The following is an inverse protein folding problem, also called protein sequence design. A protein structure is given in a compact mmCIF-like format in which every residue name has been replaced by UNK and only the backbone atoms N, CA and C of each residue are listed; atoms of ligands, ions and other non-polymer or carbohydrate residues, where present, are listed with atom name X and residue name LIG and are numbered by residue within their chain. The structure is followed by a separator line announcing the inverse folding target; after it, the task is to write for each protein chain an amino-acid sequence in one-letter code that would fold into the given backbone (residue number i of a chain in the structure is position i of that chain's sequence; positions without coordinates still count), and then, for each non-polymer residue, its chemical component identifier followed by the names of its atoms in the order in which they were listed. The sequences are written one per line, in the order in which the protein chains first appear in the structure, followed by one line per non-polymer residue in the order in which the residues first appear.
data_IF_083555419353
#
_entry.id   IF_083555419353
#
_cell.length_a   1.000
_cell.length_b   1.000
_cell.length_c   1.000
_cell.angle_alpha   90.00
_cell.angle_beta   90.00
_cell.angle_gamma   90.00
#
_symmetry.space_group_name_H-M   'P 1'
#
loop_
_entity.id
_entity.type
_entity.pdbx_description
1 polymer ?
#
# COMPACT_ATOMS: atom_id res chain seq x y z
N UNK A 1 10.49 -52.80 -16.45
CA UNK A 1 10.37 -52.01 -15.93
C UNK A 1 9.30 -50.34 -16.26
N UNK A 2 9.09 -50.60 -17.40
CA UNK A 2 7.78 -49.61 -18.21
C UNK A 2 6.48 -49.79 -17.24
N UNK A 3 5.95 -51.07 -17.46
CA UNK A 3 5.26 -51.10 -16.87
C UNK A 3 4.66 -51.22 -15.46
N UNK A 4 6.12 -51.30 -14.47
CA UNK A 4 6.09 -50.98 -12.93
C UNK A 4 5.87 -49.55 -12.93
N UNK A 5 6.68 -48.88 -13.52
CA UNK A 5 6.56 -47.53 -13.45
C UNK A 5 4.93 -47.05 -13.72
N UNK A 6 4.79 -47.31 -14.99
CA UNK A 6 3.21 -46.93 -15.11
C UNK A 6 2.41 -47.35 -14.47
N UNK A 7 2.17 -48.55 -13.31
CA UNK A 7 1.22 -49.07 -12.49
C UNK A 7 1.45 -48.27 -11.07
N UNK A 8 2.73 -47.59 -10.67
CA UNK A 8 3.12 -46.64 -9.44
C UNK A 8 2.32 -45.59 -9.72
N UNK A 9 2.47 -44.89 -11.17
CA UNK A 9 2.02 -43.35 -11.50
C UNK A 9 0.19 -43.64 -11.40
N UNK A 10 0.07 -45.10 -11.65
CA UNK A 10 -1.51 -45.16 -11.57
C UNK A 10 -2.36 -45.39 -10.34
N UNK A 11 -1.23 -46.13 -9.48
CA UNK A 11 -1.53 -45.87 -7.70
C UNK A 11 -1.49 -44.44 -7.22
N UNK A 12 -0.45 -43.73 -7.59
CA UNK A 12 -0.29 -42.15 -7.15
C UNK A 12 -1.61 -41.52 -7.66
N UNK A 13 -1.68 -41.87 -9.07
CA UNK A 13 -2.92 -40.34 -9.61
C UNK A 13 -4.03 -41.54 -8.86
N UNK A 14 -4.33 -42.79 -8.70
CA UNK A 14 -5.89 -42.92 -7.76
C UNK A 14 -5.23 -42.46 -6.29
N UNK A 15 -4.36 -42.60 -5.68
CA UNK A 15 -4.44 -42.22 -4.34
C UNK A 15 -4.61 -41.15 -4.27
N UNK A 16 -4.09 -39.74 -5.63
CA UNK A 16 -4.47 -38.57 -5.30
C UNK A 16 -5.60 -38.00 -5.49
N UNK A 17 -6.37 -38.73 -6.20
CA UNK A 17 -7.98 -38.81 -6.80
C UNK A 17 -8.76 -38.92 -5.31
N UNK A 18 -8.64 -40.39 -4.67
CA UNK A 18 -8.88 -40.71 -3.22
C UNK A 18 -8.93 -39.41 -2.56
N UNK A 19 -7.62 -39.06 -2.28
CA UNK A 19 -7.37 -37.67 -1.48
C UNK A 19 -8.10 -36.68 -1.44
N UNK A 20 -8.19 -36.41 -2.93
CA UNK A 20 -8.98 -35.27 -3.50
C UNK A 20 -10.61 -35.07 -3.16
N UNK A 21 -10.87 -36.34 -3.51
CA UNK A 21 -12.53 -36.55 -3.38
C UNK A 21 -13.00 -37.17 -2.26
N UNK A 22 -11.98 -37.74 -1.13
CA UNK A 22 -12.56 -38.28 -0.15
C UNK A 22 -12.34 -38.01 1.27
N UNK A 23 -10.93 -37.06 1.36
CA UNK A 23 -10.78 -36.85 2.94
C UNK A 23 -11.47 -35.26 2.69
N UNK A 24 -12.61 -35.48 3.30
CA UNK A 24 -12.78 -33.87 3.86
C UNK A 24 -12.00 -33.32 4.36
N UNK A 25 -11.37 -32.28 4.61
CA UNK A 25 -10.76 -31.51 5.58
C UNK A 25 -11.61 -31.58 7.13
N UNK A 26 -11.24 -31.87 7.79
CA UNK A 26 -11.56 -31.57 9.09
C UNK A 26 -11.42 -30.13 9.07
N UNK A 27 -12.42 -29.61 8.98
CA UNK A 27 -12.28 -27.99 9.68
C UNK A 27 -12.58 -27.71 10.97
N UNK A 28 -13.14 -28.77 11.93
CA UNK A 28 -13.76 -28.58 12.91
C UNK A 28 -12.24 -28.64 14.13
N UNK A 29 -11.48 -27.68 14.38
CA UNK A 29 -10.90 -28.01 15.52
C UNK A 29 -11.00 -27.45 16.87
N UNK A 30 -12.15 -26.88 16.71
CA UNK A 30 -12.31 -26.24 18.26
C UNK A 30 -14.06 -26.31 18.69
N UNK A 31 -14.66 -26.96 17.20
CA UNK A 31 -16.18 -26.85 18.06
C UNK A 31 -16.97 -25.66 17.80
N UNK A 32 -15.97 -24.63 17.09
CA UNK A 32 -16.63 -22.88 16.35
C UNK A 32 -17.36 -23.40 15.29
N UNK A 33 -18.36 -22.88 15.16
CA UNK A 33 -19.09 -22.30 13.60
C UNK A 33 -18.37 -21.58 12.99
N UNK A 34 -17.54 -22.19 11.92
CA UNK A 34 -16.77 -20.93 11.20
C UNK A 34 -17.80 -20.98 9.89
N UNK A 35 -17.68 -19.42 9.46
CA UNK A 35 -18.40 -18.73 8.76
C UNK A 35 -18.44 -19.88 7.43
N UNK A 36 -19.81 -19.49 6.43
CA UNK A 36 -19.40 -20.40 5.50
C UNK A 36 -18.36 -20.48 4.32
N UNK A 37 -18.13 -21.69 3.58
CA UNK A 37 -16.84 -21.38 2.72
C UNK A 37 -17.18 -22.17 1.29
N UNK A 38 -16.87 -21.41 0.59
CA UNK A 38 -16.71 -22.50 -1.07
C UNK A 38 -15.93 -23.82 -1.00
N UNK A 39 -16.06 -24.97 -1.84
CA UNK A 39 -15.43 -26.23 -1.36
C UNK A 39 -14.03 -26.04 -1.99
N UNK A 40 -13.30 -26.39 -1.10
CA UNK A 40 -12.02 -26.19 -1.17
C UNK A 40 -11.28 -27.35 -1.87
N UNK A 41 -10.13 -27.17 -2.58
CA UNK A 41 -9.50 -28.65 -2.91
C UNK A 41 -8.29 -28.77 -1.68
N UNK A 42 -7.88 -30.04 -2.24
CA UNK A 42 -7.10 -30.86 -0.95
C UNK A 42 -5.84 -30.00 -1.14
N UNK A 43 -5.15 -29.57 -0.11
CA UNK A 43 -3.90 -29.35 -0.07
C UNK A 43 -3.89 -27.78 -0.36
N UNK A 44 -3.96 -27.32 -1.45
CA UNK A 44 -4.26 -26.10 -1.73
C UNK A 44 -5.34 -25.10 -1.45
N UNK A 45 -6.47 -25.72 -0.94
CA UNK A 45 -7.56 -25.12 -0.07
C UNK A 45 -8.27 -24.41 -1.39
N UNK A 46 -8.58 -23.24 -1.34
CA UNK A 46 -8.99 -21.93 -1.94
C UNK A 46 -8.50 -21.30 -3.07
N UNK A 47 -6.86 -21.69 -3.05
CA UNK A 47 -5.68 -20.67 -3.56
C UNK A 47 -6.42 -20.71 -4.99
N UNK A 48 -6.48 -22.08 -5.77
CA UNK A 48 -7.45 -22.01 -7.12
C UNK A 48 -8.39 -20.74 -7.61
N UNK A 49 -9.20 -20.19 -6.62
CA UNK A 49 -9.96 -19.22 -6.79
C UNK A 49 -9.58 -17.62 -6.89
N UNK A 50 -8.75 -17.84 -6.42
CA UNK A 50 -7.34 -16.55 -6.15
C UNK A 50 -6.67 -16.42 -7.26
N UNK A 51 -5.88 -17.49 -7.78
CA UNK A 51 -5.27 -18.18 -8.89
C UNK A 51 -5.78 -17.58 -10.49
N UNK A 52 -6.68 -18.36 -10.31
CA UNK A 52 -7.65 -18.30 -11.72
C UNK A 52 -8.14 -17.24 -12.16
N UNK A 53 -7.89 -16.01 -11.20
CA UNK A 53 -8.87 -14.95 -11.78
C UNK A 53 -7.77 -13.99 -11.71
N UNK A 54 -7.74 -13.20 -13.04
CA UNK A 54 -6.94 -11.87 -13.26
C UNK A 54 -7.69 -10.71 -12.39
N UNK A 55 -8.85 -10.44 -11.73
CA UNK A 55 -9.65 -9.48 -11.03
C UNK A 55 -9.31 -10.07 -9.74
N UNK A 56 -8.92 -10.41 -8.91
CA UNK A 56 -9.13 -10.83 -7.52
C UNK A 56 -9.81 -10.44 -6.87
N UNK A 57 -9.89 -9.20 -6.96
CA UNK A 57 -11.27 -8.67 -6.12
C UNK A 57 -12.76 -9.24 -6.47
N UNK A 58 -12.95 -8.96 -7.83
CA UNK A 58 -14.13 -9.23 -8.24
C UNK A 58 -14.37 -10.89 -8.21
N UNK A 59 -13.67 -11.70 -7.85
CA UNK A 59 -13.76 -13.03 -7.96
C UNK A 59 -14.01 -13.56 -6.27
N UNK A 60 -13.50 -12.13 -5.29
CA UNK A 60 -14.13 -11.63 -3.64
C UNK A 60 -15.49 -11.84 -4.06
N UNK A 61 -15.91 -10.89 -4.86
CA UNK A 61 -17.26 -10.19 -4.67
C UNK A 61 -18.28 -11.26 -5.38
N UNK A 62 -17.82 -12.51 -5.89
CA UNK A 62 -18.71 -13.27 -6.90
C UNK A 62 -19.36 -14.29 -5.58
N UNK A 63 -17.78 -14.65 -5.15
CA UNK A 63 -17.84 -15.23 -3.67
C UNK A 63 -18.98 -15.05 -2.79
N UNK A 64 -18.58 -13.60 -2.25
CA UNK A 64 -19.28 -13.09 -1.54
C UNK A 64 -20.67 -12.76 -1.50
N UNK A 65 -21.10 -12.63 -2.88
CA UNK A 65 -22.78 -12.88 -3.73
C UNK A 65 -23.24 -14.32 -3.50
N UNK A 66 -22.40 -15.27 -3.20
CA UNK A 66 -23.32 -16.35 -3.76
C UNK A 66 -22.83 -17.10 -1.89
N UNK A 67 -22.18 -16.57 -1.08
CA UNK A 67 -21.86 -17.45 0.01
C UNK A 67 -22.13 -16.61 1.01
N UNK A 68 -22.19 -15.23 1.07
CA UNK A 68 -22.74 -14.67 1.81
C UNK A 68 -21.58 -13.18 2.54
N UNK A 69 -21.91 -11.98 3.23
CA UNK A 69 -20.54 -11.23 3.12
C UNK A 69 -19.52 -11.67 4.14
N UNK A 70 -19.74 -12.58 5.17
CA UNK A 70 -18.83 -13.07 5.95
C UNK A 70 -17.62 -14.04 5.22
N UNK A 71 -16.77 -14.83 4.61
CA UNK A 71 -16.41 -16.15 4.79
C UNK A 71 -15.34 -16.28 4.77
N UNK A 72 -15.52 -18.16 5.00
CA UNK A 72 -14.09 -18.59 5.46
C UNK A 72 -13.31 -19.29 4.42
N UNK A 73 -11.86 -18.91 3.90
CA UNK A 73 -11.63 -19.54 2.68
C UNK A 73 -10.21 -20.16 3.88
N UNK A 74 -9.09 -21.05 2.94
CA UNK A 74 -8.15 -21.66 3.32
C UNK A 74 -7.40 -21.67 2.02
N UNK A 75 -5.65 -20.89 2.76
CA UNK A 75 -5.18 -20.97 1.38
C UNK A 75 -3.93 -22.04 2.19
N UNK A 76 -3.74 -23.23 1.54
CA UNK A 76 -2.95 -24.15 2.10
C UNK A 76 -3.72 -24.47 3.79
N UNK A 77 -2.42 -24.17 4.50
CA UNK A 77 -2.91 -24.28 5.69
C UNK A 77 -3.25 -23.04 6.44
N UNK A 78 -3.08 -21.66 5.77
CA UNK A 78 -3.56 -20.38 6.35
C UNK A 78 -5.06 -20.25 6.43
N UNK A 79 -5.88 -20.42 7.46
CA UNK A 79 -7.00 -19.80 7.34
C UNK A 79 -6.77 -18.19 7.03
N UNK A 80 -7.97 -17.65 6.43
CA UNK A 80 -8.49 -16.67 5.91
C UNK A 80 -9.80 -16.38 6.29
N UNK A 81 -10.28 -15.20 6.86
CA UNK A 81 -11.87 -14.30 6.86
C UNK A 81 -12.14 -13.49 6.34
N UNK A 82 -13.04 -13.64 4.87
CA UNK A 82 -13.18 -12.54 4.36
C UNK A 82 -13.90 -11.95 4.90
N UNK A 83 -14.01 -10.25 5.36
CA UNK A 83 -15.26 -9.57 5.26
C UNK A 83 -15.92 -8.63 4.43
N UNK A 84 -16.76 -8.58 3.33
CA UNK A 84 -16.98 -7.84 2.43
C UNK A 84 -18.37 -6.95 1.66
N UNK A 85 -18.79 -6.50 3.45
CA UNK A 85 -19.72 -5.50 3.49
C UNK A 85 -19.33 -4.68 4.57
N UNK A 86 -20.20 -3.41 4.48
CA UNK A 86 -20.04 -2.41 5.43
C UNK A 86 -20.27 -2.61 6.80
N UNK A 87 -21.54 -3.58 7.09
CA UNK A 87 -22.04 -3.58 8.04
C UNK A 87 -20.95 -4.98 9.25
N UNK A 88 -20.11 -6.09 8.80
CA UNK A 88 -19.38 -6.64 8.88
C UNK A 88 -18.13 -6.10 9.19
N UNK A 89 -17.96 -5.61 8.12
CA UNK A 89 -16.09 -4.53 8.67
C UNK A 89 -16.44 -3.49 9.92
N UNK A 90 -17.60 -2.91 10.36
CA UNK A 90 -17.88 -2.16 10.92
C UNK A 90 -17.99 -3.02 12.73
N UNK A 91 -18.99 -4.07 12.63
CA UNK A 91 -18.81 -5.16 13.86
C UNK A 91 -17.23 -5.39 14.37
N UNK A 92 -16.57 -5.66 13.08
CA UNK A 92 -15.03 -6.32 13.66
C UNK A 92 -14.39 -5.15 13.89
N UNK A 93 -14.70 -3.76 13.26
CA UNK A 93 -13.21 -2.47 13.40
C UNK A 93 -13.95 -2.11 15.07
N UNK A 94 -15.42 -2.45 15.72
CA UNK A 94 -15.68 -1.94 16.82
C UNK A 94 -15.61 -2.88 17.95
N UNK A 95 -16.14 -4.31 17.96
CA UNK A 95 -15.76 -5.24 19.32
C UNK A 95 -14.42 -6.28 18.91
N UNK A 96 -13.80 -6.43 18.07
CA UNK A 96 -13.04 -7.03 17.71
C UNK A 96 -11.48 -6.29 16.91
N UNK A 97 -11.23 -5.38 16.86
CA UNK A 97 -10.43 -4.47 16.77
C UNK A 97 -9.17 -4.96 17.37
N UNK A 98 -9.14 -5.21 18.36
CA UNK A 98 -7.86 -5.48 19.41
C UNK A 98 -7.07 -6.63 18.94
N UNK A 99 -7.98 -8.03 18.30
CA UNK A 99 -8.12 -8.74 17.93
C UNK A 99 -7.77 -9.24 16.49
N UNK A 100 -8.07 -7.95 15.56
CA UNK A 100 -7.27 -7.85 14.43
C UNK A 100 -6.55 -6.60 14.07
N UNK A 101 -5.81 -6.87 15.40
CA UNK A 101 -4.52 -5.51 15.31
C UNK A 101 -3.20 -6.09 14.91
N UNK A 102 -3.35 -7.15 15.16
CA UNK A 102 -2.03 -7.92 14.54
C UNK A 102 -1.95 -7.90 12.74
N UNK A 103 -0.95 -7.69 11.85
CA UNK A 103 -0.53 -8.05 10.70
C UNK A 103 0.49 -9.12 10.81
N UNK A 104 0.43 -10.00 9.21
CA UNK A 104 1.23 -11.19 9.04
C UNK A 104 2.40 -10.67 8.63
N UNK A 105 3.36 -10.63 9.42
CA UNK A 105 4.83 -10.28 9.02
C UNK A 105 5.93 -10.69 7.60
N UNK A 106 5.92 -10.73 6.63
CA UNK A 106 6.59 -11.73 5.90
C UNK A 106 8.05 -11.90 6.72
N UNK A 107 8.53 -13.11 6.44
CA UNK A 107 9.94 -13.00 6.57
C UNK A 107 10.79 -12.59 6.66
N UNK A 108 11.82 -11.23 7.50
CA UNK A 108 13.06 -10.49 7.58
C UNK A 108 13.22 -10.52 6.43
N UNK A 109 13.84 -11.68 5.60
CA UNK A 109 14.72 -11.87 5.06
C UNK A 109 13.88 -11.65 3.05
N UNK A 110 12.42 -11.16 3.30
CA UNK A 110 11.70 -11.37 2.28
C UNK A 110 11.26 -10.03 2.19
N UNK A 111 10.93 -9.00 3.36
CA UNK A 111 10.52 -8.07 3.90
C UNK A 111 11.28 -6.33 3.38
N UNK A 112 10.51 -5.96 2.50
CA UNK A 112 10.81 -4.45 2.19
C UNK A 112 10.86 -3.96 3.29
N UNK A 113 11.03 -2.80 3.22
CA UNK A 113 11.27 -1.85 3.90
C UNK A 113 11.60 -2.15 5.52
N UNK A 114 12.93 -2.27 5.49
CA UNK A 114 13.55 -3.22 6.84
C UNK A 114 12.87 -4.08 7.60
N UNK A 115 11.74 -4.67 7.10
CA UNK A 115 11.67 -6.28 8.13
C UNK A 115 10.57 -5.71 9.03
N UNK A 116 11.37 -6.20 10.25
CA UNK A 116 11.10 -6.39 11.47
C UNK A 116 11.15 -5.03 11.94
N UNK A 117 11.70 -3.79 11.50
CA UNK A 117 11.80 -2.42 12.32
C UNK A 117 10.36 -1.87 11.27
N UNK A 118 9.63 -2.04 10.41
CA UNK A 118 8.61 -1.98 9.81
C UNK A 118 7.35 -1.53 10.45
N UNK A 119 6.40 -0.25 10.84
CA UNK A 119 6.12 -0.31 11.80
C UNK A 119 4.37 -0.26 10.59
N UNK A 120 4.88 -1.02 9.86
CA UNK A 120 3.28 -1.25 8.77
C UNK A 120 3.01 -2.66 9.23
N UNK A 121 4.32 -3.51 9.45
CA UNK A 121 4.05 -4.87 9.85
C UNK A 121 4.71 -4.97 11.11
N UNK A 122 4.71 -4.38 12.24
CA UNK A 122 4.89 -4.68 13.59
C UNK A 122 3.74 -4.97 13.78
N UNK A 123 4.12 -5.68 15.12
CA UNK A 123 3.11 -6.78 15.72
C UNK A 123 2.38 -5.47 17.04
N UNK A 124 0.89 -5.58 17.08
CA UNK A 124 0.63 -4.79 18.28
C UNK A 124 1.33 -5.06 19.21
N UNK A 125 2.37 -3.84 20.19
CA UNK A 125 2.51 -3.18 20.94
C UNK A 125 3.24 -2.40 21.34
N UNK A 126 4.59 -1.96 22.06
CA UNK A 126 4.78 -0.84 22.52
C UNK A 126 5.45 0.27 21.28
N UNK A 127 6.33 -1.00 20.78
CA UNK A 127 6.69 0.12 19.89
C UNK A 127 6.10 0.31 18.97
N UNK A 128 4.55 0.26 18.27
CA UNK A 128 3.87 0.73 17.45
C UNK A 128 3.09 1.06 17.95
N UNK A 129 2.61 1.63 19.41
CA UNK A 129 2.05 2.13 20.01
C UNK A 129 2.59 3.42 19.87
N UNK A 130 4.20 3.46 20.55
CA UNK A 130 4.68 4.80 20.31
C UNK A 130 5.18 5.51 18.94
N UNK A 131 5.19 4.25 18.14
CA UNK A 131 5.27 4.82 16.40
C UNK A 131 3.80 5.20 16.14
N UNK A 132 2.55 4.95 16.34
CA UNK A 132 1.62 5.60 15.79
C UNK A 132 1.18 6.82 16.57
N UNK A 133 1.76 6.81 17.73
CA UNK A 133 1.17 8.48 18.43
C UNK A 133 2.45 9.41 17.85
N UNK A 134 3.49 9.24 17.83
CA UNK A 134 4.82 9.95 17.05
C UNK A 134 4.34 10.54 15.78
N UNK A 135 3.84 9.93 14.55
CA UNK A 135 3.12 9.41 13.43
C UNK A 135 1.82 10.92 13.43
N UNK A 136 0.83 10.66 14.39
CA UNK A 136 -0.25 11.26 14.33
C UNK A 136 -0.56 12.39 14.82
N UNK A 137 0.79 12.63 15.65
CA UNK A 137 1.00 13.95 16.87
C UNK A 137 2.23 14.86 16.16
N UNK A 138 2.97 13.95 15.74
CA UNK A 138 4.13 15.28 15.36
C UNK A 138 4.36 15.46 14.05
N UNK A 139 4.07 14.07 13.28
CA UNK A 139 4.40 13.96 11.75
C UNK A 139 3.02 14.22 10.41
N UNK A 140 2.12 13.63 11.25
CA UNK A 140 0.84 13.79 9.92
C UNK A 140 -1.10 14.30 10.57
N UNK A 141 -0.11 15.24 11.77
CA UNK A 141 -1.19 15.82 12.93
C UNK A 141 -1.38 17.12 12.34
N UNK A 142 -2.58 18.05 12.77
CA UNK A 142 -2.66 18.93 11.96
C UNK A 142 -1.55 20.44 12.16
N UNK A 143 -1.02 20.09 13.31
CA UNK A 143 0.32 21.20 13.74
C UNK A 143 1.65 20.96 12.25
N UNK A 144 2.04 19.74 11.95
CA UNK A 144 2.91 19.16 11.54
C UNK A 144 1.97 19.28 9.79
N UNK A 145 0.74 19.50 9.63
CA UNK A 145 0.23 19.37 7.81
C UNK A 145 -0.01 20.84 8.00
N UNK A 146 -0.36 21.94 8.62
CA UNK A 146 0.15 23.25 8.78
C UNK A 146 1.45 23.75 8.12
N UNK A 147 2.85 23.07 9.07
CA UNK A 147 4.00 23.69 8.62
C UNK A 147 4.27 23.46 7.39
N UNK A 148 3.70 21.90 6.99
CA UNK A 148 3.72 21.58 5.65
C UNK A 148 3.02 22.08 4.87
N UNK A 149 2.27 23.27 4.64
CA UNK A 149 1.20 23.78 3.63
C UNK A 149 1.97 24.54 2.88
N UNK A 150 3.17 25.07 2.97
CA UNK A 150 3.81 25.95 1.95
C UNK A 150 4.52 24.96 1.07
N UNK A 151 5.06 23.45 1.41
CA UNK A 151 5.17 22.42 0.47
C UNK A 151 4.31 22.33 -0.47
N UNK A 152 3.28 21.93 -0.34
CA UNK A 152 1.51 21.11 -1.16
C UNK A 152 1.72 22.19 -1.56
N UNK A 153 1.36 24.07 -1.24
CA UNK A 153 0.89 24.90 -2.09
C UNK A 153 2.15 25.21 -3.62
N UNK A 154 3.75 25.10 -2.81
CA UNK A 154 4.55 25.12 -3.95
C UNK A 154 4.00 24.19 -5.23
N UNK A 155 4.39 22.85 -4.63
CA UNK A 155 4.25 21.90 -5.28
C UNK A 155 2.55 21.53 -6.49
N UNK A 156 1.81 22.10 -6.02
CA UNK A 156 0.50 22.26 -6.37
C UNK A 156 0.44 23.85 -7.27
N UNK A 157 1.02 24.57 -7.17
CA UNK A 157 1.63 25.41 -7.93
C UNK A 157 2.07 25.20 -9.43
N UNK A 158 3.21 23.85 -8.90
CA UNK A 158 3.78 23.58 -10.36
C UNK A 158 3.03 22.98 -11.55
N UNK A 159 2.38 21.92 -10.57
CA UNK A 159 1.14 20.81 -11.23
C UNK A 159 0.19 21.67 -11.51
N UNK A 160 0.11 22.95 -11.32
CA UNK A 160 -1.08 23.64 -12.32
C UNK A 160 -0.38 24.60 -13.58
N UNK A 161 0.90 25.00 -13.38
CA UNK A 161 1.52 25.40 -14.36
C UNK A 161 1.89 24.70 -15.87
N UNK A 162 2.22 22.82 -14.98
CA UNK A 162 2.57 22.02 -15.90
C UNK A 162 0.80 21.73 -16.55
N UNK A 163 0.23 21.67 -15.96
CA UNK A 163 -0.98 21.16 -17.10
C UNK A 163 -1.59 22.94 -17.90
N UNK A 164 -1.13 24.16 -17.74
CA UNK A 164 -1.24 25.34 -17.88
C UNK A 164 -0.08 25.09 -19.63
N UNK A 165 0.48 24.92 -19.52
CA UNK A 165 1.33 24.90 -20.48
C UNK A 165 1.20 23.63 -21.49
N UNK A 166 0.56 23.02 -20.97
CA UNK A 166 0.11 21.58 -22.05
C UNK A 166 -1.35 21.98 -22.38
N UNK A 167 -1.73 22.73 -21.63
CA UNK A 167 -3.10 23.53 -22.52
C UNK A 167 -2.79 24.51 -23.47
N UNK A 168 -1.74 25.26 -23.16
CA UNK A 168 -1.29 26.30 -24.50
C UNK A 168 -0.55 25.66 -25.71
N UNK A 169 0.07 24.75 -25.17
CA UNK A 169 0.71 24.06 -26.36
C UNK A 169 -0.63 22.89 -27.13
N UNK A 170 -1.46 22.70 -26.41
CA UNK A 170 -2.64 21.55 -26.62
C UNK A 170 -2.39 20.56 -27.05
N UNK A 171 -1.79 20.11 -25.82
CA UNK A 171 -0.65 18.57 -25.81
C UNK A 171 -1.67 17.88 -24.69
N UNK A 172 -1.64 16.67 -24.81
CA UNK A 172 -2.51 15.63 -23.80
C UNK A 172 -1.97 15.37 -22.69
N UNK A 173 -2.55 15.20 -21.47
CA UNK A 173 -1.50 15.00 -20.30
C UNK A 173 -2.37 13.88 -19.57
N UNK A 174 -1.47 12.65 -19.47
CA UNK A 174 -1.62 11.16 -18.71
C UNK A 174 -1.75 11.96 -16.78
N UNK A 175 -3.18 11.39 -16.90
CA UNK A 175 -3.65 12.29 -15.35
C UNK A 175 -2.59 11.56 -14.36
N UNK A 176 -2.67 10.01 -14.50
CA UNK A 176 -2.05 8.99 -13.32
C UNK A 176 -0.77 9.86 -12.77
N UNK A 177 0.08 9.84 -14.20
CA UNK A 177 1.39 10.68 -14.33
C UNK A 177 1.57 11.45 -13.25
N UNK A 178 1.12 12.66 -14.39
CA UNK A 178 0.76 14.18 -13.45
C UNK A 178 1.11 13.93 -11.67
N UNK A 179 -0.33 13.38 -11.36
CA UNK A 179 -0.99 12.96 -9.95
C UNK A 179 -0.02 12.56 -9.08
N UNK A 180 0.82 11.34 -9.69
CA UNK A 180 1.92 10.58 -9.53
C UNK A 180 3.51 11.53 -8.63
N UNK A 181 3.63 12.43 -10.23
CA UNK A 181 4.63 13.51 -9.92
C UNK A 181 4.28 14.50 -8.48
N UNK A 182 2.99 14.67 -8.73
CA UNK A 182 2.73 15.95 -7.60
C UNK A 182 2.46 15.22 -5.85
N UNK A 183 2.05 13.90 -6.02
CA UNK A 183 2.52 13.28 -5.03
C UNK A 183 3.82 12.80 -4.00
N UNK A 184 4.61 12.36 -5.08
CA UNK A 184 5.91 12.11 -4.91
C UNK A 184 6.41 13.21 -4.67
N UNK A 185 6.46 14.77 -5.13
CA UNK A 185 7.14 15.02 -4.84
C UNK A 185 6.94 16.31 -3.34
N UNK A 186 5.52 16.37 -3.47
CA UNK A 186 4.84 17.00 -2.05
C UNK A 186 5.61 16.06 -1.00
N UNK A 187 5.84 14.49 -1.11
CA UNK A 187 6.18 13.90 0.12
C UNK A 187 7.76 13.94 0.42
N UNK A 188 8.23 14.11 -1.04
CA UNK A 188 9.73 14.28 -0.76
C UNK A 188 9.79 15.69 0.01
N UNK A 189 9.22 16.39 -0.28
CA UNK A 189 9.56 18.25 0.57
C UNK A 189 9.49 17.74 2.01
N UNK A 190 8.18 16.81 1.96
CA UNK A 190 7.99 16.75 3.65
C UNK A 190 8.85 16.39 4.10
N UNK A 191 9.41 15.57 3.76
CA UNK A 191 10.38 14.61 4.17
C UNK A 191 11.68 15.11 4.29
N UNK A 192 12.64 15.58 3.57
CA UNK A 192 13.69 16.33 2.97
C UNK A 192 14.08 17.90 2.73
N UNK A 193 12.56 18.24 3.52
CA UNK A 193 12.78 19.69 3.28
C UNK A 193 13.05 20.32 1.84
N UNK A 194 13.25 19.55 0.69
CA UNK A 194 13.12 20.44 -0.08
C UNK A 194 12.71 19.33 -1.26
N UNK A 195 12.78 20.12 -2.39
CA UNK A 195 12.30 19.10 -3.80
C UNK A 195 13.02 18.67 -3.98
N UNK A 196 12.94 16.84 -4.23
CA UNK A 196 14.03 16.15 -5.49
C UNK A 196 14.19 16.64 -6.18
N UNK A 197 15.89 17.05 -6.90
CA UNK A 197 15.88 17.71 -8.02
C UNK A 197 16.12 16.78 -9.49
N UNK A 198 15.51 17.39 -10.31
CA UNK A 198 14.81 17.02 -11.64
C UNK A 198 16.26 17.10 -12.27
N UNK A 199 17.24 17.89 -11.94
CA UNK A 199 18.56 18.23 -12.22
C UNK A 199 19.50 17.01 -12.52
N UNK A 200 19.32 16.30 -11.32
CA UNK A 200 20.84 15.19 -10.44
C UNK A 200 20.17 13.97 -11.16
N UNK A 201 18.76 13.80 -11.88
CA UNK A 201 17.90 12.31 -11.73
C UNK A 201 17.50 11.69 -10.80
N UNK A 202 17.98 12.49 -9.36
CA UNK A 202 17.30 12.05 -7.88
C UNK A 202 15.39 12.16 -7.85
N UNK A 203 14.55 12.46 -8.22
CA UNK A 203 13.39 13.13 -8.45
C UNK A 203 12.76 11.49 -9.40
N UNK A 204 13.92 10.92 -10.84
CA UNK A 204 13.11 9.72 -11.44
C UNK A 204 13.87 8.92 -10.79
N UNK A 205 15.00 8.84 -9.74
CA UNK A 205 15.29 7.25 -9.17
C UNK A 205 14.21 7.73 -7.88
N UNK A 206 13.80 7.93 -7.34
CA UNK A 206 13.01 8.06 -6.09
C UNK A 206 11.59 7.28 -6.78
N UNK A 207 11.13 8.38 -8.08
CA UNK A 207 9.85 7.39 -8.43
C UNK A 207 9.83 6.24 -9.29
N UNK A 208 11.15 6.10 -9.92
CA UNK A 208 11.72 4.43 -10.36
C UNK A 208 11.56 3.52 -9.35
N UNK A 209 12.47 4.15 -7.98
CA UNK A 209 12.14 2.82 -6.71
C UNK A 209 10.68 2.46 -6.51
N UNK A 210 10.05 3.69 -6.34
CA UNK A 210 8.49 3.83 -5.74
C UNK A 210 7.73 2.73 -6.66
N UNK A 211 8.08 2.79 -8.16
CA UNK A 211 7.29 1.85 -9.24
C UNK A 211 7.96 0.52 -8.91
N UNK A 212 9.12 0.32 -8.99
CA UNK A 212 9.62 -0.89 -8.73
C UNK A 212 9.28 -1.86 -7.53
N UNK A 213 9.03 -1.06 -6.32
CA UNK A 213 8.30 -1.18 -5.02
C UNK A 213 7.12 -2.06 -5.31
N UNK A 214 6.08 -1.29 -6.08
CA UNK A 214 4.41 -1.70 -6.38
C UNK A 214 4.57 -2.52 -7.41
N UNK A 215 5.40 -2.64 -8.22
CA UNK A 215 5.65 -4.29 -9.17
C UNK A 215 5.77 -5.08 -8.32
N UNK A 216 6.25 -5.45 -7.45
CA UNK A 216 6.63 -6.17 -6.58
C UNK A 216 5.71 -6.72 -5.54
N UNK A 217 4.92 -5.67 -5.16
CA UNK A 217 3.91 -6.17 -4.11
C UNK A 217 2.59 -7.38 -4.66
N UNK A 218 3.10 -7.80 -5.45
CA UNK A 218 1.96 -9.12 -5.88
C UNK A 218 3.08 -10.39 -5.29
N UNK A 219 4.29 -10.09 -6.29
CA UNK A 219 5.59 -11.00 -5.63
C UNK A 219 6.01 -11.36 -4.42
N UNK A 220 5.45 -10.37 -2.94
CA UNK A 220 5.48 -10.02 -1.89
C UNK A 220 4.44 -11.21 -1.18
N UNK A 221 3.80 -10.53 -2.10
CA UNK A 221 2.04 -11.81 -1.75
C UNK A 221 2.14 -12.76 -1.59
N UNK A 222 2.54 -13.65 -2.91
CA UNK A 222 3.09 -14.94 -3.32
C UNK A 222 4.00 -15.41 -2.55
N UNK A 223 5.25 -14.72 -2.50
CA UNK A 223 6.17 -15.51 -1.88
C UNK A 223 5.80 -15.67 -0.51
N UNK A 224 4.85 -14.69 0.33
CA UNK A 224 4.60 -15.13 1.71
C UNK A 224 3.48 -16.22 1.92
N UNK A 225 2.43 -16.10 0.50
CA UNK A 225 1.41 -17.61 0.29
C UNK A 225 2.51 -18.68 0.50
N UNK A 226 3.20 -18.76 -0.41
CA UNK A 226 3.86 -20.02 -0.45
C UNK A 226 5.25 -19.99 0.46
N UNK A 227 5.63 -19.22 1.09
CA UNK A 227 7.04 -19.24 2.10
C UNK A 227 6.58 -20.50 2.76
N UNK A 228 5.52 -21.08 3.92
CA UNK A 228 5.85 -22.09 4.59
C UNK A 228 6.05 -23.44 3.13
N UNK A 229 5.22 -23.72 2.24
CA UNK A 229 5.22 -25.17 1.69
C UNK A 229 6.93 -25.29 1.13
N UNK A 230 7.75 -23.80 0.59
CA UNK A 230 8.67 -23.83 -0.45
C UNK A 230 9.92 -23.63 0.70
N UNK A 231 10.16 -23.38 1.78
CA UNK A 231 10.97 -23.02 2.79
C UNK A 231 11.68 -24.63 3.38
N UNK A 232 10.52 -25.68 3.56
CA UNK A 232 10.81 -26.69 3.50
C UNK A 232 11.81 -27.40 2.06
N UNK A 233 11.71 -26.55 1.40
CA UNK A 233 12.87 -27.23 0.23
C UNK A 233 13.87 -26.53 -0.13
N UNK A 234 14.26 -25.85 0.77
CA UNK A 234 15.38 -24.41 0.69
C UNK A 234 14.61 -23.41 -0.33
N UNK A 235 13.15 -23.11 -0.89
CA UNK A 235 13.28 -22.13 -2.19
C UNK A 235 12.83 -20.97 -1.12
N UNK A 236 13.69 -19.94 -1.65
CA UNK A 236 12.42 -18.63 -1.13
C UNK A 236 12.44 -17.80 -2.57
N UNK A 237 11.34 -17.59 -3.12
CA UNK A 237 10.26 -16.91 -4.26
C UNK A 237 10.78 -15.56 -4.22
N UNK A 238 11.05 -15.17 -5.98
CA UNK A 238 11.62 -13.62 -5.11
C UNK A 238 12.44 -12.81 -4.42
N UNK A 239 13.36 -13.76 -3.54
CA UNK A 239 14.35 -13.25 -2.79
C UNK A 239 15.41 -11.76 -3.19
N UNK A 240 16.13 -12.15 -4.53
CA UNK A 240 16.73 -11.66 -5.00
C UNK A 240 16.37 -10.07 -5.30
N UNK A 241 15.12 -10.19 -6.37
CA UNK A 241 14.48 -8.73 -6.37
C UNK A 241 14.23 -8.28 -5.28
N UNK A 242 13.25 -8.62 -4.18
CA UNK A 242 12.36 -7.76 -2.71
C UNK A 242 13.84 -7.56 -2.55
N UNK A 243 15.06 -8.09 -2.17
CA UNK A 243 16.31 -7.69 -1.19
C UNK A 243 17.08 -6.38 -2.16
N UNK A 244 16.87 -6.88 -3.83
CA UNK A 244 17.76 -5.72 -4.16
C UNK A 244 17.00 -4.45 -4.08
N UNK A 245 15.57 -4.19 -3.97
CA UNK A 245 14.53 -2.71 -4.15
C UNK A 245 14.81 -2.87 -2.59
N UNK A 246 14.88 -3.12 -2.00
CA UNK A 246 15.09 -3.04 -0.29
C UNK A 246 16.48 -2.15 0.22
N UNK A 247 17.41 -2.86 -0.52
CA UNK A 247 19.12 -2.24 -0.36
C UNK A 247 18.92 -0.73 -0.95
N UNK A 248 18.34 -0.58 -2.12
CA UNK A 248 18.04 0.62 -3.15
C UNK A 248 17.46 1.75 -2.51
N UNK A 249 16.50 1.23 -1.36
CA UNK A 249 15.48 2.22 -0.68
C UNK A 249 16.13 2.33 0.55
N UNK A 250 16.82 1.67 1.48
CA UNK A 250 18.29 1.73 2.30
C UNK A 250 19.16 2.23 2.10
N UNK A 251 20.03 2.54 1.05
CA UNK A 251 21.34 3.59 0.49
C UNK A 251 20.47 4.85 0.55
N UNK A 252 19.31 5.07 -0.10
CA UNK A 252 18.83 6.30 -0.32
C UNK A 252 18.60 6.96 1.01
N UNK A 253 17.52 6.23 1.61
CA UNK A 253 17.20 6.46 3.06
C UNK A 253 18.53 6.89 4.23
N UNK A 254 19.70 6.22 3.93
CA UNK A 254 20.69 6.46 5.17
C UNK A 254 21.27 7.83 4.33
N UNK A 255 21.47 7.70 2.63
CA UNK A 255 21.83 9.37 2.64
C UNK A 255 20.68 10.29 3.55
N UNK A 256 19.66 10.28 2.75
CA UNK A 256 18.91 11.42 3.52
C UNK A 256 18.83 11.42 5.33
N UNK A 257 19.29 10.86 5.47
CA UNK A 257 19.45 10.85 6.84
C UNK A 257 20.68 11.71 7.60
N UNK A 258 21.79 10.76 6.66
CA UNK A 258 23.23 11.56 6.70
C UNK A 258 23.04 13.23 6.69
N UNK A 259 22.36 13.73 5.28
CA UNK A 259 22.29 14.99 5.08
C UNK A 259 21.63 16.00 6.16
N UNK A 260 21.04 14.89 7.02
CA UNK A 260 20.17 15.96 7.86
C UNK A 260 20.58 16.21 9.23
N UNK A 261 21.09 15.07 9.55
CA UNK A 261 22.22 14.95 10.48
C UNK A 261 23.28 16.31 10.49
N UNK A 262 23.80 16.15 9.17
CA UNK A 262 25.01 17.19 9.52
C UNK A 262 24.44 18.77 8.82
N UNK A 263 23.18 18.93 8.55
CA UNK A 263 22.55 20.13 8.71
C UNK A 263 21.90 20.59 10.34
N UNK A 264 21.78 19.64 11.27
CA UNK A 264 21.07 19.45 12.44
C UNK A 264 22.33 20.50 13.24
N UNK A 265 23.63 19.82 13.13
CA UNK A 265 24.94 19.79 13.90
C UNK A 265 25.23 21.81 13.29
N UNK A 266 24.71 22.28 12.20
CA UNK A 266 24.74 23.59 11.45
C UNK A 266 23.90 24.65 11.80
N UNK A 267 23.34 24.18 13.24
CA UNK A 267 22.46 25.14 14.10
C UNK A 267 21.09 24.96 13.28
N UNK A 268 20.35 25.02 12.37
CA UNK A 268 19.56 24.86 11.36
C UNK A 268 18.38 24.41 12.06
N UNK A 269 16.74 24.87 12.85
CA UNK A 269 16.12 24.59 12.93
C UNK A 269 15.43 24.01 12.41
N UNK A 270 15.77 22.99 11.53
CA UNK A 270 14.75 22.23 10.69
C UNK A 270 13.13 21.80 10.66
N UNK A 271 12.43 21.76 9.82
CA UNK A 271 10.64 21.65 10.62
C UNK A 271 10.07 20.79 9.20
N UNK A 272 10.90 19.93 8.42
CA UNK A 272 10.35 18.93 7.99
C UNK A 272 10.59 17.71 8.78
N UNK A 273 9.96 16.72 8.10
CA UNK A 273 9.61 15.00 8.86
C UNK A 273 10.69 14.84 9.40
N UNK A 274 12.29 14.62 8.62
CA UNK A 274 12.87 13.95 9.27
C UNK A 274 13.86 14.50 10.29
N UNK A 275 13.59 15.70 10.29
CA UNK A 275 14.15 16.59 11.66
C UNK A 275 13.59 16.05 13.22
N UNK A 276 11.94 16.17 12.51
CA UNK A 276 11.15 15.26 13.81
C UNK A 276 11.82 14.63 14.35
N UNK A 277 12.13 12.98 13.34
CA UNK A 277 12.23 11.81 13.77
C UNK A 277 13.81 11.72 14.15
N UNK A 278 14.84 12.32 13.75
CA UNK A 278 15.73 13.00 14.24
C UNK A 278 15.80 12.93 16.02
N UNK A 279 14.64 14.24 16.03
CA UNK A 279 15.07 14.76 17.61
C UNK A 279 13.80 13.85 18.48
N UNK A 280 13.22 12.62 17.90
CA UNK A 280 12.62 11.66 18.98
C UNK A 280 13.79 10.38 19.22
N UNK A 281 14.70 10.81 18.34
CA UNK A 281 15.77 9.45 18.07
C UNK A 281 16.93 9.83 19.24
N UNK A 282 17.30 11.23 19.42
CA UNK A 282 18.19 12.13 19.88
C UNK A 282 17.37 11.95 21.57
N UNK A 283 15.93 12.20 21.48
CA UNK A 283 15.46 12.35 23.07
C UNK A 283 15.69 10.90 24.16
N UNK A 284 16.69 11.27 24.77
CA UNK A 284 17.03 10.15 26.00
C UNK A 284 15.89 9.86 26.92
N UNK A 285 14.85 10.73 27.03
CA UNK A 285 13.41 10.53 27.51
C UNK A 285 12.28 9.89 27.57
N UNK A 286 12.62 9.50 26.19
CA UNK A 286 11.57 9.02 25.12
C UNK A 286 11.00 7.45 25.77
N UNK A 287 9.56 7.58 25.98
CA UNK A 287 9.06 6.30 26.27
C UNK A 287 9.48 5.06 25.82
N UNK A 288 9.56 5.35 24.45
CA UNK A 288 10.36 4.01 23.21
C UNK A 288 11.27 4.56 22.40
N UNK A 289 12.68 3.69 23.02
CA UNK A 289 13.95 4.48 22.54
C UNK A 289 13.96 3.87 20.69
N UNK A 290 13.73 4.63 19.91
CA UNK A 290 13.99 4.35 18.53
C UNK A 290 15.54 4.35 17.40
N UNK A 291 15.13 3.10 16.78
CA UNK A 291 16.79 3.16 16.10
C UNK A 291 16.92 3.86 14.29
N UNK A 292 17.52 4.05 14.01
CA UNK A 292 18.01 4.52 12.59
C UNK A 292 17.18 3.85 11.74
N UNK A 293 17.07 2.59 11.85
CA UNK A 293 15.88 1.80 11.00
C UNK A 293 14.92 1.94 11.21
N UNK A 294 14.42 2.40 12.93
CA UNK A 294 13.04 2.62 12.96
C UNK A 294 12.40 4.12 11.94
N UNK A 295 13.48 4.65 12.29
CA UNK A 295 13.23 6.54 11.30
C UNK A 295 13.21 5.91 9.69
N UNK A 296 13.88 5.15 9.31
CA UNK A 296 14.31 4.95 7.59
C UNK A 296 12.83 4.22 7.26
N UNK A 297 12.51 3.07 8.36
CA UNK A 297 10.70 2.68 8.25
C UNK A 297 9.62 3.20 7.78
N UNK A 298 10.00 4.74 8.71
CA UNK A 298 8.89 5.47 8.67
C UNK A 298 8.42 6.30 7.55
N UNK A 299 9.75 6.79 6.67
CA UNK A 299 9.78 7.93 5.53
C UNK A 299 9.09 7.30 4.34
N UNK A 300 8.35 6.15 4.50
CA UNK A 300 7.93 5.26 2.88
C UNK A 300 6.15 4.81 3.11
N UNK A 301 5.87 6.02 4.57
CA UNK A 301 4.24 5.94 4.77
C UNK A 301 3.18 6.93 5.08
N UNK A 302 1.82 7.09 4.48
CA UNK A 302 1.22 7.66 4.65
C UNK A 302 -0.41 6.93 5.55
N UNK A 303 -1.19 8.19 6.39
CA UNK A 303 -2.29 7.66 6.94
C UNK A 303 -3.37 8.52 7.68
N UNK A 304 -4.48 8.13 7.52
CA UNK A 304 -5.68 8.05 8.39
C UNK A 304 -6.25 9.40 8.46
N UNK A 305 -8.46 8.84 8.65
CA UNK A 305 -9.20 9.25 8.80
C UNK A 305 -10.25 8.48 9.67
N UNK A 306 -10.91 9.23 10.54
CA UNK A 306 -11.76 8.66 11.30
C UNK A 306 -13.07 8.51 10.63
N UNK A 307 -13.93 7.38 11.25
CA UNK A 307 -15.54 7.43 11.66
C UNK A 307 -16.60 7.79 11.06
N UNK A 308 -16.71 7.98 9.80
CA UNK A 308 -18.08 8.95 9.71
C UNK A 308 -19.02 8.06 8.21
N UNK A 309 -18.07 7.47 7.28
CA UNK A 309 -18.52 6.82 6.72
C UNK A 309 -18.02 5.47 6.64
N UNK A 310 -18.83 4.32 7.16
CA UNK A 310 -18.55 2.85 6.89
C UNK A 310 -18.48 2.07 5.67
N UNK A 311 -19.56 2.48 4.59
CA UNK A 311 -20.10 2.30 3.56
C UNK A 311 -18.60 2.41 2.89
N UNK A 312 -17.73 3.11 2.95
CA UNK A 312 -16.51 3.30 1.84
C UNK A 312 -15.38 3.76 2.95
N UNK A 313 -13.88 2.68 3.10
CA UNK A 313 -13.28 2.77 4.01
C UNK A 313 -11.77 2.65 3.36
N UNK A 314 -11.02 3.46 2.10
CA UNK A 314 -10.37 3.35 1.36
C UNK A 314 -8.91 3.59 2.64
N UNK A 315 -9.24 4.25 3.53
CA UNK A 315 -8.32 4.57 4.83
C UNK A 315 -8.33 3.35 5.51
N UNK A 316 -9.06 1.85 5.74
CA UNK A 316 -9.06 1.10 6.13
C UNK A 316 -9.67 1.93 7.69
N UNK A 317 -9.96 1.01 8.40
CA UNK A 317 -10.52 2.02 10.18
C UNK A 317 -10.17 0.98 11.59
N UNK A 318 -9.90 1.37 12.43
CA UNK A 318 -9.99 0.76 13.59
C UNK A 318 -8.42 0.94 14.60
N UNK A 319 -7.60 0.76 14.80
CA UNK A 319 -6.15 0.66 15.40
C UNK A 319 -5.10 1.05 14.19
N UNK A 320 -5.26 0.26 13.23
CA UNK A 320 -4.30 0.37 11.90
C UNK A 320 -5.15 0.86 11.03
N UNK A 321 -6.04 1.65 11.17
CA UNK A 321 -6.46 2.60 10.09
C UNK A 321 -5.56 3.71 9.76
N UNK A 322 -5.63 3.84 8.67
CA UNK A 322 -4.21 5.12 7.68
C UNK A 322 -3.91 6.17 8.84
N UNK A 323 -2.85 6.79 8.94
CA UNK A 323 -2.58 8.42 9.78
C UNK A 323 -2.39 9.21 8.50
N UNK A 324 -2.64 8.92 7.55
CA UNK A 324 -2.17 10.29 6.40
C UNK A 324 -3.22 10.30 5.65
N UNK A 325 -4.43 10.01 6.19
CA UNK A 325 -5.57 9.93 5.60
C UNK A 325 -5.79 11.63 5.48
N UNK A 326 -5.75 12.52 6.48
CA UNK A 326 -6.27 14.00 6.21
C UNK A 326 -4.66 14.51 5.15
N UNK A 327 -3.93 14.35 4.97
CA UNK A 327 -3.05 14.46 4.05
C UNK A 327 -3.40 13.99 2.60
N UNK A 328 -4.22 12.72 2.65
CA UNK A 328 -4.57 12.69 1.14
C UNK A 328 -5.54 13.19 1.17
N UNK A 329 -6.40 13.58 1.61
CA UNK A 329 -7.80 14.48 1.24
C UNK A 329 -7.20 16.00 0.86
N UNK A 330 -6.45 16.33 1.97
CA UNK A 330 -5.94 17.40 1.09
C UNK A 330 -5.78 17.75 -0.07
N UNK A 331 -4.42 16.67 -0.02
CA UNK A 331 -3.77 16.45 -1.35
C UNK A 331 -4.80 16.33 -2.80
N UNK A 332 -5.52 15.47 -2.42
CA UNK A 332 -6.23 14.84 -3.86
C UNK A 332 -7.33 16.15 -3.87
N UNK A 333 -8.10 16.51 -2.68
CA UNK A 333 -9.19 17.67 -2.46
C UNK A 333 -8.66 18.80 -3.60
N UNK A 334 -7.33 19.19 -3.40
CA UNK A 334 -6.83 20.52 -3.77
C UNK A 334 -6.27 20.12 -5.22
N UNK A 335 -5.95 19.26 -5.16
CA UNK A 335 -5.25 18.94 -7.08
C UNK A 335 -6.85 18.57 -8.19
N UNK A 336 -7.50 17.61 -7.14
CA UNK A 336 -8.82 17.79 -7.69
C UNK A 336 -10.01 19.69 -7.79
N UNK A 337 -9.67 20.32 -7.19
CA UNK A 337 -9.74 21.08 -7.34
C UNK A 337 -9.57 22.55 -8.17
N UNK A 338 -8.08 22.56 -8.50
CA UNK A 338 -7.46 23.26 -9.57
C UNK A 338 -7.73 22.55 -11.24
N UNK A 339 -8.08 21.16 -11.20
CA UNK A 339 -8.76 20.71 -12.16
C UNK A 339 -9.47 20.66 -12.82
N UNK A 340 -10.50 20.71 -11.54
CA UNK A 340 -12.21 21.35 -12.12
C UNK A 340 -12.34 22.83 -12.28
N UNK A 341 -12.07 24.04 -11.58
CA UNK A 341 -11.70 25.26 -11.70
C UNK A 341 -11.26 25.78 -12.62
N UNK A 342 -10.18 25.74 -13.09
CA UNK A 342 -9.05 26.35 -13.76
C UNK A 342 -9.07 25.32 -15.15
N UNK A 343 -9.62 24.60 -15.30
CA UNK A 343 -9.33 23.58 -16.93
C UNK A 343 -11.17 22.91 -17.05
N UNK A 344 -11.23 23.49 -18.26
CA UNK A 344 -11.67 22.43 -19.10
C UNK A 344 -11.63 21.12 -19.68
N UNK A 345 -11.98 20.02 -20.17
CA UNK A 345 -11.07 18.67 -20.18
C UNK A 345 -11.66 18.25 -21.40
N UNK A 346 -10.95 18.11 -22.77
CA UNK A 346 -10.91 17.17 -23.45
C UNK A 346 -10.83 15.87 -23.65
N UNK A 347 -11.38 14.84 -23.96
CA UNK A 347 -11.06 13.36 -23.86
C UNK A 347 -11.31 12.82 -25.07
N UNK A 348 -10.16 11.84 -25.70
CA UNK A 348 -9.87 11.88 -26.49
C UNK A 348 -10.98 10.47 -26.70
N UNK A 349 -11.97 10.46 -28.19
CA UNK A 349 -13.02 9.53 -28.01
C UNK A 349 -14.12 10.01 -27.59
N UNK A 350 -15.31 9.20 -27.29
CA UNK A 350 -16.28 8.89 -27.12
C UNK A 350 -17.01 9.36 -25.56
N UNK A 351 -15.97 8.32 -25.04
CA UNK A 351 -16.31 7.48 -24.08
C UNK A 351 -14.41 6.67 -23.08
N UNK A 352 -14.66 7.31 -21.76
CA UNK A 352 -13.61 6.91 -20.93
C UNK A 352 -13.69 5.30 -20.93
N UNK A 353 -12.48 4.70 -21.25
CA UNK A 353 -12.06 3.29 -20.81
C UNK A 353 -11.66 3.09 -19.50
N UNK A 354 -13.19 2.62 -18.78
CA UNK A 354 -12.62 2.06 -17.38
C UNK A 354 -12.87 0.86 -16.81
N UNK A 355 -12.21 -0.04 -17.94
CA UNK A 355 -11.36 -1.46 -17.49
C UNK A 355 -10.37 -1.27 -16.83
N UNK A 356 -9.86 -2.55 -15.95
CA UNK A 356 -9.05 -2.02 -14.89
C UNK A 356 -7.73 -3.42 -15.43
N UNK A 357 -6.48 -2.68 -14.90
CA UNK A 357 -5.02 -3.26 -15.43
C UNK A 357 -5.43 -5.03 -14.80
N UNK A 358 -5.59 -6.05 -15.79
CA UNK A 358 -4.95 -7.35 -15.29
C UNK A 358 -3.88 -7.30 -14.13
N UNK A 359 -3.98 -8.35 -13.51
CA UNK A 359 -2.72 -8.86 -12.64
C UNK A 359 -2.34 -7.88 -11.63
N UNK A 360 -2.47 -6.86 -11.50
CA UNK A 360 -1.92 -5.57 -10.41
C UNK A 360 -2.95 -6.35 -8.87
N UNK A 361 -2.59 -5.92 -8.27
CA UNK A 361 -2.72 -5.75 -6.42
C UNK A 361 -3.69 -4.83 -6.39
N UNK A 362 -3.27 -3.82 -6.94
CA UNK A 362 -4.24 -2.25 -6.94
C UNK A 362 -4.75 -1.61 -7.79
N UNK A 363 -5.78 -1.36 -7.89
CA UNK A 363 -6.49 -0.50 -8.99
C UNK A 363 -6.31 0.22 -9.28
N UNK A 364 -6.10 0.03 -10.83
CA UNK A 364 -5.31 0.46 -12.02
C UNK A 364 -5.93 0.58 -13.37
N UNK A 365 -6.17 1.48 -14.04
CA UNK A 365 -7.21 1.67 -15.37
C UNK A 365 -5.92 0.93 -16.28
N UNK A 366 -6.56 0.14 -16.73
CA UNK A 366 -6.19 -0.55 -17.92
C UNK A 366 -5.33 -0.11 -18.90
N UNK A 367 -5.75 1.09 -19.46
CA UNK A 367 -5.56 1.96 -20.28
C UNK A 367 -5.54 3.61 -19.23
N UNK A 368 -4.41 4.39 -19.45
CA UNK A 368 -4.61 5.41 -18.66
C UNK A 368 -5.01 6.39 -19.01
N UNK A 369 -5.53 7.39 -17.98
CA UNK A 369 -6.99 8.69 -18.94
C UNK A 369 -5.72 9.63 -19.34
N UNK A 370 -5.87 9.68 -20.43
CA UNK A 370 -5.31 11.09 -21.24
C UNK A 370 -6.15 11.93 -21.46
N UNK A 371 -6.29 13.15 -21.55
CA UNK A 371 -7.31 14.23 -21.36
C UNK A 371 -6.45 15.27 -21.95
N UNK A 372 -6.78 16.62 -22.75
CA UNK A 372 -6.25 17.83 -23.14
C UNK A 372 -7.13 18.57 -22.10
N UNK A 373 -6.10 19.26 -21.54
CA UNK A 373 -6.63 20.91 -20.24
C UNK A 373 -7.11 21.80 -21.59
N UNK A 374 -8.19 22.27 -21.17
CA UNK A 374 -8.43 23.91 -22.07
C UNK A 374 -8.42 24.72 -21.22
N UNK A 375 -7.82 26.09 -20.46
CA UNK A 375 -7.83 26.72 -19.73
C UNK A 375 -9.53 27.41 -19.57
N UNK A 376 -10.13 27.59 -18.43
CA UNK A 376 -11.24 28.42 -18.04
C UNK A 376 -10.64 30.20 -18.07
N UNK A 377 -11.35 30.69 -18.82
CA UNK A 377 -11.14 32.03 -18.45
C UNK A 377 -12.08 32.04 -17.24
N UNK A 378 -11.01 32.49 -16.19
CA UNK A 378 -11.81 32.67 -14.63
C UNK A 378 -12.50 34.54 -15.02
N UNK A 379 -13.88 34.56 -15.23
CA UNK A 379 -14.57 35.54 -14.97
C UNK A 379 -14.28 35.65 -13.46
N UNK A 380 -13.39 36.82 -13.23
CA UNK A 380 -13.13 37.56 -11.73
C UNK A 380 -14.59 37.32 -10.62
N UNK A 381 -13.85 36.67 -9.60
CA UNK A 381 -14.88 36.59 -9.06
C UNK A 381 -15.53 37.72 -8.23
N UNK A 382 -15.74 38.55 -8.07
CA UNK A 382 -17.10 39.96 -7.76
C UNK A 382 -16.20 40.17 -6.32
N UNK A 383 -14.76 41.27 -6.49
CA UNK A 383 -14.67 41.71 -5.13
C UNK A 383 -15.68 41.45 -3.75
#
# INVERSE_FOLDING_TARGET
MAVLIIFILLCLLSFLCYSLFFIKPKDSRDGRDLPPSPPSLPIIGHLHLILLSTLTHKSFQRLSSKYGPLLHLRIFHVPIVLASSASVAYDIFRDQDVNVSFRHSPPIEESLFLGSYSFISAPYGDYWKFMRKLMVTKILGPQALERSRRFREDELDRFYKTLLDKAIKKESVEIVEEAAKLNNNTICKMIMGRSCSEETGEAERIRGLVTESMALTKKIFLATIFHKPLKKLGISLFKKEIMSVSRKFDELLEKILVEHEEKMEEHHQGTDMMDVLLEAYRDENAEYKITRNHIKSISGQEDEIRDKFLKYIPFASGRRGCPGTNLAYASVGTAVGVMVQCFDWKIEGEKVNMNEAAGTMVLTMAHPLKCTPVPRTLNRLPS
#
